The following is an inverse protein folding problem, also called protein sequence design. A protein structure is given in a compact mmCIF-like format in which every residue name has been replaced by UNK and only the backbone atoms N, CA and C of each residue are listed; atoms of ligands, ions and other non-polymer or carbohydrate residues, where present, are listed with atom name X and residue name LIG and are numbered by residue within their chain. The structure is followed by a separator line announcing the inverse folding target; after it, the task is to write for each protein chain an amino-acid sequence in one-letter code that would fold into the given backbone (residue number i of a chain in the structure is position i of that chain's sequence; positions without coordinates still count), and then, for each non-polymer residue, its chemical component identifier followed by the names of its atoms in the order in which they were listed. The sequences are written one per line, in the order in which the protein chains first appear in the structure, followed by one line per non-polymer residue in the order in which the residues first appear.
data_IF_654834897339
#
_entry.id   IF_654834897339
#
_cell.length_a   1.000
_cell.length_b   1.000
_cell.length_c   1.000
_cell.angle_alpha   90.00
_cell.angle_beta   90.00
_cell.angle_gamma   90.00
#
_symmetry.space_group_name_H-M   'P 1'
#
loop_
_entity.id
_entity.type
_entity.pdbx_description
1 polymer ?
#
# COMPACT_ATOMS: atom_id res chain seq x y z
N UNK A 1 3.85 -12.52 -17.00
CA UNK A 1 3.68 -11.42 -15.73
C UNK A 1 3.47 -12.22 -14.77
N UNK A 2 4.11 -11.50 -12.87
CA UNK A 2 3.92 -12.75 -12.54
C UNK A 2 3.01 -11.77 -11.00
N UNK A 3 1.83 -12.38 -10.80
CA UNK A 3 1.44 -11.74 -9.50
C UNK A 3 2.30 -11.82 -8.23
N UNK A 4 2.46 -10.41 -7.54
CA UNK A 4 2.80 -9.82 -6.32
C UNK A 4 1.70 -9.91 -5.36
N UNK A 5 2.00 -10.31 -4.37
CA UNK A 5 1.25 -10.34 -2.69
C UNK A 5 1.89 -9.55 -1.98
N UNK A 6 1.78 -8.57 -1.58
CA UNK A 6 3.00 -7.85 -0.40
C UNK A 6 1.61 -6.96 0.35
N UNK A 7 2.40 -6.55 1.71
CA UNK A 7 1.54 -5.50 2.23
C UNK A 7 2.38 -4.62 2.75
N UNK A 8 2.26 -3.54 2.60
CA UNK A 8 2.41 -2.28 2.75
C UNK A 8 1.77 -1.86 4.02
N UNK A 9 2.63 -1.17 5.19
CA UNK A 9 2.07 -0.36 5.92
C UNK A 9 2.51 0.71 6.30
N UNK A 10 1.94 1.91 6.44
CA UNK A 10 2.24 3.59 6.27
C UNK A 10 1.91 4.03 7.14
N UNK A 11 1.94 5.23 7.76
CA UNK A 11 1.88 5.96 9.11
C UNK A 11 1.51 7.06 8.21
N UNK A 12 0.14 7.97 8.95
CA UNK A 12 -0.21 8.81 8.86
C UNK A 12 -0.06 9.84 9.66
N UNK A 13 0.52 10.98 9.91
CA UNK A 13 0.52 11.88 10.36
C UNK A 13 -0.74 13.29 10.29
N UNK A 14 -1.47 12.76 11.08
CA UNK A 14 -2.89 13.29 11.43
C UNK A 14 -3.25 14.10 10.33
N UNK A 15 -4.29 12.65 9.78
CA UNK A 15 -5.18 13.00 8.85
C UNK A 15 -6.90 13.47 9.07
N UNK A 16 -7.14 15.02 9.15
CA UNK A 16 -8.26 15.50 9.54
C UNK A 16 -9.43 14.53 8.64
N UNK A 17 -9.01 13.91 7.69
CA UNK A 17 -10.01 13.20 6.87
C UNK A 17 -10.60 11.72 7.62
N UNK A 18 -11.34 10.99 7.64
CA UNK A 18 -11.85 10.33 8.50
C UNK A 18 -11.81 8.83 7.48
N UNK A 19 -11.29 7.59 8.06
CA UNK A 19 -11.10 6.38 6.88
C UNK A 19 -11.48 6.27 5.52
N UNK A 20 -12.50 6.86 5.61
CA UNK A 20 -13.62 6.33 4.37
C UNK A 20 -13.12 7.56 3.57
N UNK A 21 -13.06 8.21 3.56
CA UNK A 21 -12.36 9.29 2.99
C UNK A 21 -11.11 9.18 1.70
N UNK A 22 -9.92 8.41 2.71
CA UNK A 22 -9.10 8.16 2.84
C UNK A 22 -8.94 6.97 1.77
N UNK A 23 -9.46 5.47 1.98
CA UNK A 23 -9.67 4.61 1.43
C UNK A 23 -10.79 5.27 -0.36
N UNK A 24 -11.26 6.36 -0.55
CA UNK A 24 -11.82 6.57 -1.21
C UNK A 24 -11.01 7.28 -2.66
N UNK A 25 -9.62 8.37 -1.81
CA UNK A 25 -8.68 8.72 -2.76
C UNK A 25 -7.59 7.56 -2.92
N UNK A 26 -7.68 6.83 -2.05
CA UNK A 26 -6.71 5.76 -2.30
C UNK A 26 -6.80 4.79 -4.11
N UNK A 27 -8.42 4.49 -3.68
CA UNK A 27 -9.41 4.45 -4.49
C UNK A 27 -8.83 4.79 -5.81
N UNK A 28 -9.53 5.86 -5.83
CA UNK A 28 -9.10 7.11 -7.42
C UNK A 28 -7.59 7.17 -7.42
N UNK A 29 -6.78 6.91 -6.86
CA UNK A 29 -5.37 6.92 -6.77
C UNK A 29 -4.64 5.96 -7.93
N UNK A 30 -5.17 4.53 -7.92
CA UNK A 30 -4.79 3.78 -8.89
C UNK A 30 -4.50 3.10 -7.54
N UNK A 31 -4.94 2.61 -6.50
CA UNK A 31 -4.52 1.63 -5.38
C UNK A 31 -6.23 0.42 -5.22
N UNK A 32 -6.77 0.93 -6.46
CA UNK A 32 -7.37 -0.12 -6.65
C UNK A 32 -8.00 -1.66 -6.30
N UNK A 33 -6.70 -2.37 -6.74
CA UNK A 33 -6.08 -3.76 -6.60
C UNK A 33 -5.46 -3.81 -5.09
N UNK A 34 -5.56 -2.90 -4.10
CA UNK A 34 -5.21 -2.95 -2.87
C UNK A 34 -6.06 -3.23 -1.71
N UNK A 35 -6.00 -4.42 -1.28
CA UNK A 35 -6.77 -4.37 0.04
C UNK A 35 -6.66 -3.18 1.17
N UNK A 36 -7.54 -2.38 1.51
CA UNK A 36 -7.30 -1.32 2.78
C UNK A 36 -8.20 -1.77 3.78
N UNK A 37 -7.26 -2.57 4.64
CA UNK A 37 -7.21 -2.40 5.71
C UNK A 37 -6.96 -0.93 7.25
N UNK A 38 -8.27 -0.13 7.44
CA UNK A 38 -7.42 1.08 8.25
C UNK A 38 -7.68 0.22 9.99
N UNK A 39 -6.92 0.26 10.65
CA UNK A 39 -6.62 -0.07 12.20
C UNK A 39 -7.19 1.88 13.19
N UNK A 40 -6.01 1.51 13.65
CA UNK A 40 -5.57 3.17 14.44
C UNK A 40 -5.55 4.17 13.34
N UNK A 41 -6.05 5.09 13.77
CA UNK A 41 -5.99 6.60 12.93
C UNK A 41 -4.67 6.89 12.25
N UNK A 42 -3.84 6.35 12.88
CA UNK A 42 -2.21 6.45 12.73
C UNK A 42 -1.92 5.77 11.64
N UNK A 43 -2.19 4.58 11.46
CA UNK A 43 -1.64 3.63 10.56
C UNK A 43 -2.75 3.07 9.31
N UNK A 44 -1.82 2.60 8.56
CA UNK A 44 -3.00 1.91 7.22
C UNK A 44 -2.47 0.91 7.40
N UNK A 45 -3.00 0.13 6.97
CA UNK A 45 -2.37 -1.08 6.32
C UNK A 45 -2.52 -1.06 4.58
N UNK A 46 -1.86 -1.28 3.47
CA UNK A 46 -2.32 -1.68 2.35
C UNK A 46 -1.87 -3.02 1.77
N UNK A 47 -2.81 -4.10 1.66
CA UNK A 47 -2.55 -5.19 1.26
C UNK A 47 -2.53 -5.31 -0.52
N UNK A 48 -1.29 -5.16 -1.52
CA UNK A 48 -1.75 -5.17 -2.55
C UNK A 48 -1.60 -6.32 -3.40
N UNK A 49 -2.60 -7.18 -4.58
CA UNK A 49 -2.09 -7.76 -5.56
C UNK A 49 -1.41 -7.54 -6.41
N UNK A 50 -0.59 -7.00 -7.27
CA UNK A 50 -0.39 -6.80 -8.78
C UNK A 50 0.24 -7.14 -9.25
N UNK A 51 0.35 -7.39 -10.70
CA UNK A 51 1.09 -8.21 -11.48
C UNK A 51 1.90 -7.28 -12.26
N UNK A 52 3.55 -8.07 -11.80
CA UNK A 52 4.55 -6.80 -12.59
C UNK A 52 5.49 -7.66 -12.89
N UNK A 53 6.70 -7.36 -13.58
CA UNK A 53 7.82 -7.96 -13.89
C UNK A 53 8.71 -8.31 -12.87
N UNK A 54 8.43 -7.82 -11.83
CA UNK A 54 9.62 -7.81 -10.39
C UNK A 54 8.63 -7.70 -9.47
N UNK A 55 9.24 -7.69 -8.21
CA UNK A 55 8.40 -7.64 -6.90
C UNK A 55 8.86 -5.79 -6.91
N UNK A 56 9.76 -5.54 -7.35
CA UNK A 56 10.60 -4.22 -6.88
C UNK A 56 9.71 -3.34 -7.70
N UNK A 57 9.08 -3.25 -8.94
CA UNK A 57 8.32 -2.85 -9.80
C UNK A 57 6.77 -3.17 -9.10
N UNK A 58 6.56 -3.78 -8.82
CA UNK A 58 4.83 -3.76 -8.10
C UNK A 58 4.75 -2.84 -6.53
N UNK A 59 6.09 -2.80 -5.84
CA UNK A 59 6.48 -2.19 -4.83
C UNK A 59 6.33 -1.03 -5.10
N UNK A 60 7.13 -0.32 -6.09
CA UNK A 60 7.73 0.90 -6.43
C UNK A 60 6.38 1.57 -7.09
N UNK A 61 5.62 0.91 -7.48
CA UNK A 61 4.48 1.98 -8.17
C UNK A 61 3.51 1.68 -7.06
N UNK A 62 3.42 1.03 -6.52
CA UNK A 62 1.85 1.19 -5.23
C UNK A 62 2.73 1.96 -4.36
N UNK A 63 4.13 2.50 -3.90
CA UNK A 63 4.50 3.44 -3.17
C UNK A 63 4.40 4.88 -3.95
N UNK A 64 4.89 4.51 -4.95
CA UNK A 64 3.98 6.30 -5.61
C UNK A 64 2.96 6.50 -5.81
N UNK A 65 2.12 5.57 -6.28
CA UNK A 65 0.44 5.81 -6.16
C UNK A 65 0.16 5.94 -4.84
N UNK A 66 0.24 5.96 -3.51
CA UNK A 66 -0.03 5.69 -2.29
C UNK A 66 0.38 7.34 -2.16
N UNK A 67 1.51 7.69 -2.24
CA UNK A 67 2.49 9.40 -1.84
C UNK A 67 1.79 10.42 -2.95
N UNK A 68 1.46 9.88 -3.47
CA UNK A 68 0.40 10.71 -4.68
C UNK A 68 -0.77 11.28 -3.71
N UNK A 69 -1.39 10.30 -3.68
CA UNK A 69 -2.66 10.91 -2.92
C UNK A 69 -2.08 10.81 -1.63
N UNK A 70 -1.65 10.30 -0.67
CA UNK A 70 -1.31 11.43 0.15
C UNK A 70 0.35 11.91 0.45
N UNK A 71 0.07 13.21 0.36
CA UNK A 71 1.48 13.80 0.58
C UNK A 71 1.70 13.96 1.87
N UNK A 72 3.00 13.36 2.56
CA UNK A 72 3.58 13.16 3.88
C UNK A 72 3.09 11.78 4.44
N UNK A 73 2.57 10.74 4.08
CA UNK A 73 2.68 9.25 3.88
C UNK A 73 4.05 8.98 4.29
N UNK A 74 4.43 8.56 5.25
CA UNK A 74 5.80 7.66 5.92
C UNK A 74 5.31 5.78 5.95
N UNK A 75 6.29 5.17 4.86
CA UNK A 75 6.36 4.55 4.97
C UNK A 75 6.86 3.17 5.81
N UNK A 76 6.38 2.68 6.62
CA UNK A 76 6.86 2.07 8.34
C UNK A 76 7.30 0.58 8.07
N UNK A 77 6.40 -0.15 7.14
CA UNK A 77 6.78 -2.03 6.80
C UNK A 77 7.05 -1.79 5.15
N UNK A 78 7.15 -2.78 4.87
CA UNK A 78 7.43 -3.35 3.56
C UNK A 78 6.97 -4.94 4.37
N UNK A 79 6.13 -5.59 4.38
CA UNK A 79 5.77 -6.99 3.68
C UNK A 79 5.67 -7.50 2.98
N UNK A 80 6.98 -8.06 2.14
CA UNK A 80 6.87 -8.71 0.61
C UNK A 80 6.84 -9.88 0.92
N UNK A 81 6.14 -11.05 1.35
CA UNK A 81 5.58 -12.46 1.60
C UNK A 81 6.03 -13.42 0.34
N UNK A 82 7.59 -13.02 0.22
CA UNK A 82 8.24 -14.10 -0.83
C UNK A 82 8.31 -15.00 0.04
N UNK A 83 7.47 -15.96 -0.14
CA UNK A 83 7.82 -17.42 0.17
C UNK A 83 8.98 -17.89 -1.07
N UNK A 84 9.75 -17.23 -0.87
CA UNK A 84 11.21 -18.07 -1.23
C UNK A 84 12.74 -17.85 -0.46
N UNK A 85 12.35 -18.06 0.97
CA UNK A 85 13.25 -18.35 1.63
C UNK A 85 13.12 -20.20 1.83
N UNK A 86 13.60 -20.78 0.45
CA UNK A 86 13.32 -22.46 0.63
C UNK A 86 15.26 -22.22 0.24
N UNK A 87 15.71 -22.90 1.18
CA UNK A 87 16.91 -23.14 1.53
C UNK A 87 17.15 -24.79 2.69
#
# INVERSE_FOLDING_TARGET
MKEYDFTLKFKLEDSPAGPDDLIERLYAGGCDDALIGVGNKEYIRLNFSREASSAYEAISSAINDVKRVVPGVTLVVRDCSDQQDKY
#
